data_IF_050480011087
#
_entry.id   IF_050480011087
#
_cell.length_a   1.000
_cell.length_b   1.000
_cell.length_c   1.000
_cell.angle_alpha   90.00
_cell.angle_beta   90.00
_cell.angle_gamma   90.00
#
_symmetry.space_group_name_H-M   'P 1'
#
loop_
_entity.id
_entity.type
_entity.pdbx_description
1 polymer ?
#
# COMPACT_ATOMS: atom_id res chain seq x y z
N UNK A 1 -19.88 -14.64 11.05
CA UNK A 1 -18.75 -13.91 10.03
C UNK A 1 -17.62 -14.16 9.92
N UNK A 2 -17.42 -13.79 11.47
CA UNK A 2 -15.90 -13.83 11.56
C UNK A 2 -15.28 -15.47 11.60
N UNK A 3 -15.42 -16.61 11.31
CA UNK A 3 -14.87 -18.17 11.15
C UNK A 3 -15.22 -18.17 9.53
N UNK A 4 -16.25 -17.77 8.96
CA UNK A 4 -15.93 -18.17 7.78
C UNK A 4 -14.98 -17.34 6.83
N UNK A 5 -14.36 -16.15 7.19
CA UNK A 5 -13.77 -15.36 6.70
C UNK A 5 -12.33 -15.82 6.89
N UNK A 6 -11.82 -16.67 7.98
CA UNK A 6 -10.73 -17.05 8.59
C UNK A 6 -10.82 -18.46 7.75
N UNK A 7 -11.92 -19.15 7.45
CA UNK A 7 -12.17 -20.10 6.80
C UNK A 7 -11.61 -20.27 5.38
N UNK A 8 -12.26 -19.23 4.88
CA UNK A 8 -12.19 -18.91 3.39
C UNK A 8 -10.65 -18.41 2.77
N UNK A 9 -9.98 -17.50 4.31
CA UNK A 9 -8.68 -17.47 3.64
C UNK A 9 -7.53 -18.63 3.78
N UNK A 10 -8.31 -19.59 4.80
CA UNK A 10 -7.09 -20.77 4.64
C UNK A 10 -7.52 -21.45 3.71
N UNK A 11 -8.57 -21.81 3.17
CA UNK A 11 -8.46 -22.72 1.89
C UNK A 11 -8.46 -21.39 0.66
N UNK A 12 -7.88 -20.59 0.93
CA UNK A 12 -8.08 -20.01 -0.66
C UNK A 12 -6.52 -19.89 -0.76
N UNK A 13 -5.85 -19.63 0.56
CA UNK A 13 -4.27 -19.81 0.51
C UNK A 13 -3.44 -20.99 -0.11
N UNK A 14 -4.12 -21.84 0.31
CA UNK A 14 -3.64 -23.57 -0.65
C UNK A 14 -3.41 -23.37 -1.89
N UNK A 15 -4.60 -23.33 -2.39
CA UNK A 15 -4.77 -23.33 -4.04
C UNK A 15 -4.30 -21.85 -4.49
N UNK A 16 -3.66 -21.56 -4.08
CA UNK A 16 -3.07 -19.95 -4.63
C UNK A 16 -1.77 -20.49 -4.84
N UNK A 17 -0.99 -21.06 -3.95
CA UNK A 17 0.25 -21.62 -3.36
C UNK A 17 0.97 -22.50 -4.35
N UNK A 18 -0.32 -23.39 -4.62
CA UNK A 18 0.06 -24.60 -5.67
C UNK A 18 0.11 -23.89 -6.64
N UNK A 19 -0.93 -23.00 -7.21
CA UNK A 19 -0.74 -21.91 -8.25
C UNK A 19 0.26 -21.60 -8.53
N UNK A 20 1.10 -20.54 -7.97
CA UNK A 20 2.03 -20.25 -8.10
C UNK A 20 3.23 -21.48 -8.03
N UNK A 21 3.63 -22.14 -7.42
CA UNK A 21 4.26 -23.03 -7.28
C UNK A 21 4.33 -24.00 -8.54
N UNK A 22 3.49 -24.06 -9.20
CA UNK A 22 3.61 -24.72 -10.91
C UNK A 22 3.89 -24.18 -12.02
N UNK A 23 3.03 -22.76 -11.78
CA UNK A 23 3.77 -21.57 -12.33
C UNK A 23 5.30 -21.30 -12.61
N UNK A 24 5.98 -20.82 -11.14
CA UNK A 24 7.25 -21.53 -11.23
C UNK A 24 8.26 -22.71 -11.87
N UNK A 25 7.23 -23.89 -11.44
CA UNK A 25 8.12 -25.00 -11.94
C UNK A 25 7.77 -24.85 -13.71
N UNK A 26 7.03 -24.46 -14.16
CA UNK A 26 6.82 -24.04 -15.62
C UNK A 26 7.74 -23.03 -16.31
N UNK A 27 8.29 -22.26 -15.29
CA UNK A 27 9.32 -20.97 -15.86
C UNK A 27 10.16 -21.28 -15.60
N UNK A 28 11.16 -22.59 -14.51
CA UNK A 28 12.43 -23.58 -14.87
C UNK A 28 12.54 -24.19 -15.99
N UNK A 29 11.42 -24.32 -16.69
CA UNK A 29 11.60 -25.58 -18.02
C UNK A 29 11.93 -25.11 -19.07
N UNK A 30 12.86 -25.92 -20.06
CA UNK A 30 12.96 -25.18 -21.61
C UNK A 30 11.60 -25.32 -21.85
N UNK A 31 11.00 -24.07 -22.34
CA UNK A 31 9.76 -23.94 -23.12
C UNK A 31 9.87 -23.28 -24.43
N UNK A 32 8.63 -23.55 -25.21
CA UNK A 32 8.72 -22.49 -26.77
C UNK A 32 8.14 -21.32 -26.22
N UNK A 33 8.45 -20.06 -26.87
CA UNK A 33 8.29 -18.58 -26.63
C UNK A 33 6.92 -18.34 -25.65
N UNK A 34 5.87 -18.98 -26.52
CA UNK A 34 4.57 -18.77 -26.41
C UNK A 34 4.08 -19.00 -24.77
N UNK A 35 4.63 -20.64 -24.90
CA UNK A 35 4.04 -21.31 -23.63
C UNK A 35 5.32 -20.83 -22.54
N UNK A 36 5.97 -20.16 -22.48
CA UNK A 36 6.62 -19.59 -21.23
C UNK A 36 5.99 -17.88 -21.42
N UNK A 37 5.74 -17.32 -22.14
CA UNK A 37 4.59 -16.11 -21.86
C UNK A 37 3.38 -16.38 -21.19
N UNK A 38 2.61 -17.72 -21.59
CA UNK A 38 2.14 -18.26 -20.41
C UNK A 38 2.13 -18.53 -19.31
N UNK A 39 3.15 -19.07 -18.76
CA UNK A 39 3.78 -19.45 -17.40
C UNK A 39 3.85 -18.29 -16.90
N UNK A 40 4.78 -17.40 -17.61
CA UNK A 40 4.63 -15.70 -16.55
C UNK A 40 3.28 -15.46 -16.27
N UNK A 41 2.20 -14.86 -17.12
CA UNK A 41 0.99 -14.41 -17.11
C UNK A 41 0.25 -14.84 -15.65
N UNK A 42 0.46 -16.32 -15.86
CA UNK A 42 -0.29 -17.35 -15.14
C UNK A 42 0.21 -17.20 -13.58
N UNK A 43 1.73 -16.79 -13.01
CA UNK A 43 2.45 -16.14 -12.20
C UNK A 43 1.94 -14.91 -11.70
N UNK A 44 1.74 -14.23 -12.69
CA UNK A 44 1.42 -12.64 -11.99
C UNK A 44 -0.20 -12.73 -12.07
N UNK A 45 -1.01 -13.56 -12.63
CA UNK A 45 -2.43 -13.72 -12.24
C UNK A 45 -2.78 -14.32 -11.00
N UNK A 46 -1.94 -15.06 -10.43
CA UNK A 46 -1.65 -16.09 -9.05
C UNK A 46 -1.49 -15.25 -8.46
N UNK A 47 -0.05 -14.47 -8.46
CA UNK A 47 0.49 -13.51 -7.82
C UNK A 47 -0.83 -12.52 -7.13
N UNK A 48 -1.65 -11.89 -8.21
CA UNK A 48 -2.69 -10.59 -8.02
C UNK A 48 -3.65 -11.36 -6.85
N UNK A 49 -4.17 -12.43 -7.52
CA UNK A 49 -5.46 -13.22 -6.98
C UNK A 49 -4.64 -13.52 -5.10
N UNK A 50 -3.36 -13.63 -4.84
CA UNK A 50 -2.83 -13.89 -3.66
C UNK A 50 -3.58 -12.27 -2.38
N UNK A 51 -2.67 -11.59 -3.61
CA UNK A 51 -2.91 -9.83 -3.10
C UNK A 51 -4.15 -9.83 -2.81
N UNK A 52 -5.02 -10.10 -3.48
CA UNK A 52 -6.47 -9.91 -3.25
C UNK A 52 -7.33 -10.55 -2.05
N UNK A 53 -6.96 -11.86 -1.94
CA UNK A 53 -7.22 -12.39 -1.20
C UNK A 53 -6.72 -11.89 0.36
N UNK A 54 -5.55 -11.79 0.38
CA UNK A 54 -4.72 -11.35 1.63
C UNK A 54 -5.47 -9.96 1.84
N UNK A 55 -5.42 -9.07 1.08
CA UNK A 55 -6.03 -8.32 0.93
C UNK A 55 -7.46 -7.94 1.74
N UNK A 56 -8.09 -8.51 1.43
CA UNK A 56 -9.95 -8.96 1.70
C UNK A 56 -9.80 -9.16 3.29
N UNK A 57 -9.01 -10.09 3.51
CA UNK A 57 -9.13 -10.68 4.75
C UNK A 57 -8.06 -9.75 5.94
N UNK A 58 -7.26 -9.05 5.28
CA UNK A 58 -6.96 -8.07 6.66
C UNK A 58 -8.10 -7.01 6.74
N UNK A 59 -9.04 -6.25 5.81
CA UNK A 59 -9.48 -5.74 5.63
C UNK A 59 -10.81 -6.22 6.73
N UNK A 60 -10.73 -7.19 6.52
CA UNK A 60 -12.62 -7.82 6.90
C UNK A 60 -12.15 -7.94 8.57
N UNK A 61 -10.78 -8.24 8.89
CA UNK A 61 -10.44 -8.76 9.85
C UNK A 61 -10.21 -7.20 10.84
N UNK A 62 -9.87 -6.29 10.46
CA UNK A 62 -10.05 -4.86 10.65
C UNK A 62 -11.38 -4.44 11.29
N UNK A 63 -12.28 -4.60 10.13
CA UNK A 63 -13.84 -3.97 10.19
C UNK A 63 -14.35 -4.68 11.16
N UNK A 64 -13.87 -6.17 11.37
CA UNK A 64 -15.09 -6.95 12.87
C UNK A 64 -14.09 -6.46 13.84
N UNK A 65 -13.20 -5.80 13.99
CA UNK A 65 -12.65 -5.57 15.52
C UNK A 65 -11.25 -6.79 15.38
N UNK A 66 -11.42 -7.87 15.13
CA UNK A 66 -10.90 -8.64 15.15
C UNK A 66 -8.88 -8.46 15.30
N UNK A 67 -8.52 -7.48 13.93
CA UNK A 67 -7.50 -7.28 14.44
C UNK A 67 -7.25 -5.88 15.49
N UNK A 68 -7.12 -6.52 16.75
CA UNK A 68 -7.02 -5.29 17.70
C UNK A 68 -5.40 -4.97 17.34
N UNK A 69 -5.56 -3.17 16.67
CA UNK A 69 -4.75 -2.24 17.04
C UNK A 69 -3.99 -1.40 18.27
N UNK A 70 -3.03 -2.04 18.50
CA UNK A 70 -2.04 -1.71 20.25
C UNK A 70 -1.32 -0.13 19.89
N UNK A 71 -1.90 0.71 19.88
CA UNK A 71 -1.38 2.42 20.01
C UNK A 71 -0.94 2.40 20.97
N UNK A 72 0.65 3.11 20.50
CA UNK A 72 1.71 3.30 22.08
C UNK A 72 2.36 4.51 21.52
N UNK A 73 2.87 5.65 22.47
CA UNK A 73 3.71 6.36 22.25
C UNK A 73 4.90 5.72 21.38
N UNK A 74 5.17 5.66 19.95
CA UNK A 74 6.56 5.55 19.26
C UNK A 74 7.01 6.47 18.50
N UNK A 75 8.54 6.21 18.23
CA UNK A 75 8.96 6.87 17.29
C UNK A 75 9.06 6.98 16.06
N UNK A 76 8.89 7.61 15.25
CA UNK A 76 7.94 7.70 13.71
C UNK A 76 9.24 7.20 12.95
N UNK A 77 10.82 7.53 13.33
CA UNK A 77 12.11 7.23 12.03
C UNK A 77 12.11 5.89 11.64
N UNK A 78 11.86 5.13 12.88
CA UNK A 78 12.14 3.54 12.34
C UNK A 78 10.87 2.78 11.76
N UNK A 79 9.78 3.77 11.98
CA UNK A 79 8.42 3.14 11.32
C UNK A 79 8.64 3.63 9.73
N UNK A 80 9.14 5.11 9.76
CA UNK A 80 9.61 5.54 8.00
C UNK A 80 10.90 4.44 7.24
N UNK A 81 11.46 4.38 8.28
CA UNK A 81 12.84 3.47 7.48
C UNK A 81 12.39 2.53 6.96
N UNK A 82 11.38 1.25 7.77
CA UNK A 82 11.35 0.31 7.44
C UNK A 82 10.32 0.54 6.14
N UNK A 83 9.13 1.23 6.18
CA UNK A 83 8.29 1.12 4.76
C UNK A 83 9.23 2.14 3.97
N UNK A 84 9.69 2.57 3.71
CA UNK A 84 11.31 3.32 2.47
C UNK A 84 11.88 2.04 2.25
N UNK A 85 12.33 1.74 3.10
CA UNK A 85 13.16 0.33 2.71
C UNK A 85 12.36 -0.26 1.93
N UNK A 86 11.34 -1.06 2.00
CA UNK A 86 10.32 -1.80 1.37
C UNK A 86 10.14 -1.29 0.12
N UNK A 87 10.08 0.07 -0.60
CA UNK A 87 9.43 0.37 -1.73
C UNK A 87 10.66 0.44 -2.47
N UNK A 88 12.10 0.97 -2.10
CA UNK A 88 13.02 1.10 -2.73
C UNK A 88 13.66 0.99 -3.61
N UNK A 89 13.81 -0.61 -3.88
CA UNK A 89 13.87 -1.52 -4.61
C UNK A 89 13.10 -0.91 -6.32
N UNK A 90 12.03 -0.68 -5.75
CA UNK A 90 10.87 -0.38 -6.69
C UNK A 90 11.19 1.05 -7.07
N UNK A 91 11.47 2.02 -6.57
CA UNK A 91 11.46 3.00 -6.91
C UNK A 91 13.10 3.25 -8.02
N UNK A 92 14.18 1.99 -7.34
CA UNK A 92 15.48 2.25 -7.97
C UNK A 92 15.18 1.85 -9.24
N UNK A 93 14.37 0.82 -9.69
CA UNK A 93 14.24 -0.18 -10.55
C UNK A 93 13.28 0.82 -11.77
N UNK A 94 12.85 2.02 -11.40
CA UNK A 94 12.14 2.83 -12.52
C UNK A 94 12.70 4.78 -12.62
N UNK A 95 13.88 4.24 -11.57
CA UNK A 95 14.39 5.64 -11.80
C UNK A 95 13.92 6.42 -10.94
N UNK A 96 13.12 6.50 -9.79
CA UNK A 96 12.87 7.55 -8.94
C UNK A 96 13.55 7.62 -8.04
N UNK A 97 13.67 8.93 -7.79
CA UNK A 97 14.60 9.72 -6.68
C UNK A 97 13.72 9.64 -5.50
N UNK A 98 13.78 8.67 -4.19
CA UNK A 98 12.90 8.42 -3.21
C UNK A 98 13.87 9.18 -2.01
N UNK A 99 13.28 10.26 -1.46
CA UNK A 99 13.88 11.16 0.15
C UNK A 99 12.97 11.00 0.85
N UNK A 100 13.76 10.69 2.24
CA UNK A 100 13.19 10.52 4.13
C UNK A 100 13.76 12.00 4.60
N UNK A 101 12.94 12.59 5.03
CA UNK A 101 13.39 14.24 5.78
C UNK A 101 13.83 13.18 7.08
N UNK A 102 15.09 12.88 7.72
CA UNK A 102 15.04 12.68 9.50
C UNK A 102 13.96 13.09 10.04
N UNK A 103 13.69 12.43 11.32
CA UNK A 103 12.96 13.10 12.11
C UNK A 103 12.70 12.78 13.81
N UNK A 104 12.56 13.54 14.59
CA UNK A 104 12.67 13.18 16.21
C UNK A 104 11.25 13.19 16.26
N UNK A 105 10.36 13.16 15.76
CA UNK A 105 8.65 12.81 15.79
C UNK A 105 8.00 11.45 16.19
N UNK A 106 7.11 11.97 17.22
CA UNK A 106 6.52 10.57 17.90
C UNK A 106 4.98 10.79 17.64
N UNK A 107 4.43 9.78 18.08
CA UNK A 107 2.95 9.49 17.51
C UNK A 107 2.35 8.16 18.69
N UNK A 108 0.87 8.84 18.72
CA UNK A 108 0.15 7.70 19.16
C UNK A 108 0.46 6.34 17.91
N UNK A 109 0.61 5.43 17.92
CA UNK A 109 0.79 4.73 16.93
C UNK A 109 1.12 3.13 16.88
N UNK A 110 0.02 2.44 16.56
CA UNK A 110 0.97 0.70 16.27
C UNK A 110 1.96 0.87 15.12
N UNK A 111 3.13 0.53 15.47
CA UNK A 111 4.35 0.65 14.40
C UNK A 111 4.28 -0.21 13.58
N UNK A 112 3.87 -1.33 13.81
CA UNK A 112 3.67 -2.41 12.39
C UNK A 112 2.28 -1.95 11.40
N UNK A 113 0.89 -1.21 12.03
CA UNK A 113 -0.16 -0.90 10.99
C UNK A 113 0.15 -0.20 10.47
N UNK A 114 1.29 1.36 11.68
CA UNK A 114 1.44 2.54 10.60
C UNK A 114 2.50 2.02 9.66
N UNK A 115 3.48 1.27 9.54
CA UNK A 115 4.74 0.67 8.39
C UNK A 115 3.25 0.28 7.56
N UNK A 116 2.53 -0.32 7.78
CA UNK A 116 1.51 -1.01 6.68
C UNK A 116 1.07 -0.04 6.00
N UNK A 117 0.18 0.88 6.57
CA UNK A 117 -0.21 2.15 5.98
C UNK A 117 0.63 3.35 5.24
N UNK A 118 1.74 3.30 5.60
CA UNK A 118 2.76 3.96 4.90
C UNK A 118 3.53 3.54 3.98
N UNK A 119 3.78 2.04 3.97
CA UNK A 119 4.00 1.40 2.60
C UNK A 119 2.71 1.31 1.64
N UNK A 120 1.53 1.22 1.50
CA UNK A 120 0.44 1.13 0.75
C UNK A 120 0.54 3.08 -0.03
N UNK A 121 0.72 3.96 0.64
CA UNK A 121 1.18 5.31 0.48
C UNK A 121 2.43 5.81 -0.27
N UNK A 122 3.35 4.77 0.05
CA UNK A 122 4.59 5.30 -1.05
C UNK A 122 4.59 4.20 -2.18
N UNK A 123 4.35 2.91 -2.21
CA UNK A 123 3.85 2.12 -3.12
C UNK A 123 2.95 2.65 -4.37
N UNK A 124 1.72 3.77 -4.07
CA UNK A 124 1.28 4.13 -5.15
C UNK A 124 2.02 5.29 -5.22
N UNK A 125 2.51 6.16 -4.61
CA UNK A 125 4.32 6.89 -5.35
C UNK A 125 4.70 6.53 -6.24
N UNK A 126 5.49 5.37 -5.67
CA UNK A 126 6.16 5.14 -6.86
C UNK A 126 5.43 4.18 -8.38
N UNK A 127 4.81 3.89 -7.86
CA UNK A 127 3.83 3.20 -9.09
C UNK A 127 2.96 4.64 -9.60
N UNK A 128 3.14 5.61 -9.83
CA UNK A 128 2.04 6.52 -10.17
C UNK A 128 3.01 7.96 -10.35
N UNK A 129 4.21 7.76 -10.28
CA UNK A 129 5.05 8.48 -10.21
C UNK A 129 5.99 8.20 -11.65
N UNK A 130 5.81 9.06 -13.27
CA UNK A 130 6.76 8.73 -13.82
C UNK A 130 8.12 8.29 -13.68
N UNK A 131 9.08 7.66 -14.56
CA UNK A 131 10.21 7.66 -14.43
C UNK A 131 10.77 8.60 -14.64
N UNK A 132 12.20 8.91 -13.39
CA UNK A 132 12.71 9.95 -13.02
C UNK A 132 12.28 11.10 -12.56
N UNK A 133 10.59 11.02 -11.93
CA UNK A 133 10.12 11.04 -10.96
C UNK A 133 10.74 11.35 -9.71
N UNK A 134 10.22 11.97 -8.48
CA UNK A 134 10.23 12.20 -7.27
C UNK A 134 9.24 11.91 -6.13
N UNK A 135 9.79 11.03 -4.98
CA UNK A 135 8.81 10.93 -3.99
C UNK A 135 9.98 10.89 -2.71
N UNK A 136 8.95 11.44 -2.05
CA UNK A 136 8.92 12.33 -0.84
C UNK A 136 8.45 12.40 0.75
N UNK A 137 9.02 12.24 1.62
CA UNK A 137 8.32 11.51 3.05
C UNK A 137 8.72 12.43 4.13
N UNK A 138 7.95 12.90 4.60
CA UNK A 138 8.34 14.43 5.34
C UNK A 138 7.39 14.13 6.71
N UNK A 139 7.58 14.35 8.03
CA UNK A 139 6.94 14.37 8.94
C UNK A 139 6.74 15.92 9.50
N UNK A 140 5.79 16.47 10.60
CA UNK A 140 5.60 17.38 10.81
C UNK A 140 4.54 17.28 12.34
N UNK A 141 4.99 17.78 13.58
CA UNK A 141 4.36 17.33 14.82
C UNK A 141 3.38 19.00 14.71
N UNK A 142 1.95 18.71 15.41
CA UNK A 142 1.21 20.03 15.37
C UNK A 142 0.55 19.19 17.12
N UNK A 143 0.08 20.48 17.62
CA UNK A 143 -0.48 20.18 19.23
C UNK A 143 -1.51 18.37 19.25
N UNK A 144 -2.41 18.39 18.47
CA UNK A 144 -2.66 17.36 18.75
C UNK A 144 -2.19 16.24 17.60
N UNK A 145 -1.96 16.06 16.86
CA UNK A 145 -1.46 15.34 15.86
C UNK A 145 0.23 15.79 15.29
N UNK A 146 0.88 14.46 14.83
CA UNK A 146 1.50 14.14 13.92
C UNK A 146 1.03 13.92 12.54
N UNK A 147 1.55 14.12 11.69
CA UNK A 147 1.77 14.56 10.32
C UNK A 147 2.47 13.92 9.50
N UNK A 148 2.43 12.84 8.38
CA UNK A 148 3.66 12.18 7.56
C UNK A 148 2.75 12.57 6.57
N UNK A 149 3.52 12.73 5.57
CA UNK A 149 3.48 13.08 4.06
C UNK A 149 4.23 12.35 3.11
N UNK A 150 3.46 11.99 2.25
CA UNK A 150 4.19 11.07 1.39
C UNK A 150 3.60 11.94 0.08
N UNK A 151 4.57 12.35 -0.35
CA UNK A 151 3.97 13.20 -1.89
C UNK A 151 5.19 12.83 -3.13
N UNK A 152 4.50 13.14 -4.31
CA UNK A 152 4.49 12.40 -5.17
C UNK A 152 4.50 13.58 -6.63
N UNK A 153 5.89 13.42 -7.62
CA UNK A 153 5.51 14.45 -8.67
C UNK A 153 5.03 13.62 -9.80
N UNK A 154 3.92 12.54 -9.51
CA UNK A 154 3.17 11.53 -10.52
C UNK A 154 1.75 12.08 -11.52
N UNK A 155 1.03 12.14 -11.89
CA UNK A 155 -0.09 12.15 -12.50
C UNK A 155 -0.91 12.71 -12.08
N UNK A 156 -0.73 13.05 -10.48
CA UNK A 156 -1.58 13.53 -10.54
C UNK A 156 -3.19 12.88 -9.78
N UNK A 157 -4.27 13.35 -9.08
CA UNK A 157 -5.66 12.96 -9.12
C UNK A 157 -6.86 14.67 -9.18
N UNK A 158 -7.86 13.71 -10.06
CA UNK A 158 -8.79 15.00 -10.49
C UNK A 158 -9.65 15.26 -9.01
N UNK A 159 -10.12 16.53 -8.81
CA UNK A 159 -10.95 16.35 -7.37
C UNK A 159 -12.29 15.54 -7.45
N UNK A 160 -12.77 15.49 -8.92
CA UNK A 160 -14.26 14.45 -8.76
C UNK A 160 -13.77 13.33 -8.07
N UNK A 161 -12.36 12.61 -8.04
CA UNK A 161 -11.59 11.54 -7.72
C UNK A 161 -11.45 11.21 -6.76
N UNK A 162 -10.79 12.42 -5.47
CA UNK A 162 -10.22 12.45 -4.57
C UNK A 162 -11.13 11.55 -3.04
N UNK A 163 -12.48 12.05 -3.23
CA UNK A 163 -13.05 11.06 -2.26
C UNK A 163 -13.12 9.69 -2.90
N UNK A 164 -13.47 9.55 -3.81
CA UNK A 164 -13.65 8.01 -4.28
C UNK A 164 -12.24 7.05 -4.09
N UNK A 165 -10.95 7.77 -4.39
CA UNK A 165 -9.90 6.51 -4.53
C UNK A 165 -9.57 5.93 -2.79
N UNK A 166 -10.26 6.01 -1.79
CA UNK A 166 -10.64 5.52 -0.81
C UNK A 166 -11.69 4.55 -0.48
N UNK A 167 -12.41 4.61 -2.06
CA UNK A 167 -13.38 3.34 -1.53
C UNK A 167 -12.72 2.02 -1.95
N UNK A 168 -13.23 0.91 -1.66
CA UNK A 168 -13.01 -0.58 -1.87
C UNK A 168 -12.69 -0.80 -3.35
N UNK A 169 -11.63 -1.17 -4.27
CA UNK A 169 -11.71 -1.68 -5.23
C UNK A 169 -11.94 -0.23 -6.33
N UNK A 170 -11.81 0.65 -5.93
CA UNK A 170 -11.87 1.75 -6.80
C UNK A 170 -10.51 1.98 -6.97
N UNK A 171 -10.60 2.33 -8.52
CA UNK A 171 -9.44 2.76 -9.26
C UNK A 171 -9.62 3.52 -10.56
N UNK A 172 -8.92 4.79 -10.22
CA UNK A 172 -9.19 6.14 -11.59
C UNK A 172 -9.09 5.54 -12.57
N UNK A 173 -9.75 6.12 -13.62
CA UNK A 173 -9.31 5.58 -14.95
C UNK A 173 -8.59 6.19 -15.36
N UNK A 174 -7.38 6.85 -15.46
CA UNK A 174 -5.82 7.17 -15.38
C UNK A 174 -4.93 5.94 -14.87
N UNK A 175 -5.42 4.85 -13.98
CA UNK A 175 -5.21 4.24 -12.94
C UNK A 175 -4.77 2.33 -13.68
N UNK A 176 -5.65 2.72 -14.43
CA UNK A 176 -6.71 1.36 -15.40
C UNK A 176 -5.35 0.43 -16.03
N UNK A 177 -3.60 1.10 -16.80
CA UNK A 177 -2.83 0.35 -16.69
C UNK A 177 -1.88 0.17 -16.12
N UNK A 178 -1.79 0.72 -14.57
CA UNK A 178 -0.98 -0.02 -13.44
C UNK A 178 -1.54 -1.11 -12.85
N UNK A 179 -0.72 -1.80 -12.36
CA UNK A 179 -1.16 -3.02 -11.73
C UNK A 179 -1.69 -2.06 -9.80
N UNK A 180 -2.30 -3.07 -9.65
CA UNK A 180 -3.65 -3.11 -8.26
C UNK A 180 -4.56 -3.40 -8.49
N UNK A 181 -5.40 -3.53 -7.00
CA UNK A 181 -6.25 -4.10 -6.76
C UNK A 181 -7.54 -2.76 -6.28
N UNK A 182 -7.24 -1.43 -6.12
CA UNK A 182 -7.60 -0.71 -5.28
C UNK A 182 -8.46 -0.98 -3.96
N UNK A 183 -7.36 -1.53 -3.08
CA UNK A 183 -7.52 -1.64 -1.72
C UNK A 183 -6.19 -0.87 -1.05
N UNK A 184 -5.45 -0.71 -1.28
CA UNK A 184 -4.22 0.14 -0.35
C UNK A 184 -4.23 1.02 0.35
N UNK A 185 -4.98 2.15 -0.54
CA UNK A 185 -5.79 3.93 0.42
C UNK A 185 -6.99 3.47 1.03
N UNK A 186 -7.72 2.43 0.79
CA UNK A 186 -8.89 2.40 2.03
C UNK A 186 -8.23 1.46 3.21
N UNK A 187 -7.69 0.44 2.76
CA UNK A 187 -6.68 0.00 4.29
C UNK A 187 -6.23 0.84 4.73
N UNK A 188 -5.35 1.86 4.31
CA UNK A 188 -4.13 2.86 5.15
C UNK A 188 -5.15 4.03 5.50
N UNK A 189 -6.65 4.26 5.04
CA UNK A 189 -7.61 5.03 6.18
C UNK A 189 -8.03 4.25 6.87
N UNK A 190 -8.41 3.05 6.66
CA UNK A 190 -8.91 2.15 7.82
C UNK A 190 -7.96 1.83 9.37
N UNK A 191 -6.91 2.09 8.59
CA UNK A 191 -5.36 1.93 9.76
C UNK A 191 -5.48 3.46 10.56
N UNK A 192 -5.34 4.68 10.07
CA UNK A 192 -5.45 5.72 10.44
C UNK A 192 -6.81 5.98 11.24
N UNK A 193 -7.87 5.24 10.88
CA UNK A 193 -8.91 5.77 11.65
C UNK A 193 -8.87 5.05 12.86
N UNK A 194 -8.33 3.70 12.82
CA UNK A 194 -8.60 2.52 13.71
C UNK A 194 -7.48 2.73 15.12
N UNK A 195 -6.59 3.94 14.83
CA UNK A 195 -5.53 4.94 15.31
C UNK A 195 -6.15 6.10 16.05
N UNK A 196 -7.56 6.25 16.44
CA UNK A 196 -7.67 7.86 16.24
C UNK A 196 -7.23 8.89 15.30
N UNK A 197 -6.49 8.64 14.30
CA UNK A 197 -5.99 9.42 13.13
C UNK A 197 -6.96 9.69 11.95
N UNK A 198 -6.36 9.65 11.21
CA UNK A 198 -7.20 10.40 9.62
C UNK A 198 -6.38 10.31 8.77
N UNK A 199 -6.55 9.75 7.44
CA UNK A 199 -6.00 10.19 6.31
C UNK A 199 -6.42 11.46 4.89
N UNK A 200 -5.58 12.31 4.79
CA UNK A 200 -5.72 13.24 3.55
C UNK A 200 -5.54 12.89 2.40
N UNK A 201 -5.73 13.69 1.31
CA UNK A 201 -4.83 13.97 -0.03
C UNK A 201 -5.23 15.32 -0.38
N UNK A 202 -4.25 15.74 -1.31
CA UNK A 202 -4.07 17.19 -1.52
C UNK A 202 -3.53 17.05 -3.21
N UNK A 203 -3.90 16.87 -4.12
CA UNK A 203 -3.56 16.53 -5.82
C UNK A 203 -4.39 17.82 -6.45
N UNK A 204 -3.05 17.52 -8.07
CA UNK A 204 -3.90 18.00 -9.05
C UNK A 204 -3.75 17.43 -10.26
N UNK A 205 -4.32 17.23 -11.17
CA UNK A 205 -3.89 16.56 -12.38
C UNK A 205 -2.56 16.93 -12.93
N UNK A 206 -1.24 16.36 -13.25
CA UNK A 206 -0.15 16.70 -13.50
C UNK A 206 0.62 17.46 -12.74
N UNK A 207 0.36 17.73 -11.56
CA UNK A 207 1.28 18.22 -9.93
C UNK A 207 1.51 17.41 -9.43
N UNK A 208 1.58 16.03 -9.59
CA UNK A 208 1.71 15.07 -8.43
C UNK A 208 0.57 14.87 -7.08
N UNK A 209 0.85 14.42 -6.05
CA UNK A 209 -0.62 14.32 -4.94
C UNK A 209 0.75 13.99 -3.95
N UNK A 210 -0.30 14.83 -2.93
CA UNK A 210 0.24 14.62 -1.70
C UNK A 210 -0.39 13.80 -0.33
N UNK A 211 -0.21 12.64 -0.07
CA UNK A 211 -1.33 11.91 0.70
C UNK A 211 -0.51 12.49 2.34
N UNK A 212 -1.35 12.85 3.28
CA UNK A 212 -0.97 13.50 4.43
C UNK A 212 -2.09 12.57 5.49
N UNK A 213 -1.02 11.43 5.99
CA UNK A 213 -1.28 10.59 7.32
C UNK A 213 -1.52 11.62 8.66
N UNK A 214 -2.14 11.41 8.98
CA UNK A 214 -2.41 12.24 10.77
C UNK A 214 -3.07 11.15 12.00
N UNK A 215 -1.87 11.11 12.83
CA UNK A 215 -1.92 10.20 14.42
C UNK A 215 -1.80 11.20 15.29
N UNK A 216 -2.54 10.79 15.82
CA UNK A 216 -2.66 11.39 17.41
C UNK A 216 -1.37 11.25 17.79
N UNK A 217 -1.10 12.51 18.27
CA UNK A 217 0.57 12.52 19.55
C UNK A 217 0.54 12.25 21.13
N UNK A 218 -0.53 12.37 21.37
CA UNK A 218 -0.67 11.66 22.85
C UNK A 218 -2.05 10.41 22.92
#
# INVERSE_FOLDING_TARGET
INTLIADISHQTKTPIANLLLYAQLLSEQDLPQDSRRCAAALEQQAEKLRFLVESLVKTSRLETGILEMHPKLSSLQPILEDAVSQVTPKAEAKGIALTMEPTGEGALCDPKWTAEALYNLLDNAVKYTPAGGKVAVRSKSYDFFCRIDVADTGTGIPEGEQAKIFQRFYRADSAYQEEGVGIGLYLSRQIAAGQGGYLKVSSAPGKGSTFSLFLPRR
#
